data_IF_271934346755
#
_entry.id   IF_271934346755
#
_cell.length_a   1.000
_cell.length_b   1.000
_cell.length_c   1.000
_cell.angle_alpha   90.00
_cell.angle_beta   90.00
_cell.angle_gamma   90.00
#
_symmetry.space_group_name_H-M   'P 1'
#
loop_
_entity.id
_entity.type
_entity.pdbx_description
1 polymer ?
#
# COMPACT_ATOMS: atom_id res chain seq x y z
N UNK A 1 -9.28 9.05 1.49
CA UNK A 1 -9.45 7.95 0.77
C UNK A 1 -10.86 7.37 0.87
N UNK A 2 -12.11 6.41 -0.48
CA UNK A 2 -13.04 6.34 0.45
C UNK A 2 -12.93 4.78 0.77
N UNK A 3 -11.63 4.14 0.87
CA UNK A 3 -11.33 3.04 1.92
C UNK A 3 -10.28 2.31 1.47
N UNK A 4 -9.39 2.09 2.80
CA UNK A 4 -8.39 1.76 2.88
C UNK A 4 -8.51 -0.13 3.02
N UNK A 5 -6.96 -0.68 2.36
CA UNK A 5 -7.01 -1.98 2.63
C UNK A 5 -5.95 -2.75 2.80
N UNK A 6 -5.99 -3.40 4.15
CA UNK A 6 -4.62 -4.35 4.17
C UNK A 6 -3.95 -4.84 3.62
N UNK A 7 -2.54 -4.63 3.38
CA UNK A 7 -1.59 -5.40 2.32
C UNK A 7 -0.23 -5.97 3.30
N UNK A 8 -0.52 -5.62 4.63
CA UNK A 8 0.78 -5.94 5.30
C UNK A 8 1.34 -7.70 4.70
N UNK A 9 0.51 -8.55 4.31
CA UNK A 9 0.93 -9.83 3.68
C UNK A 9 1.56 -9.90 2.67
N UNK A 10 1.16 -8.97 2.11
CA UNK A 10 1.70 -8.49 0.39
C UNK A 10 2.62 -7.51 0.22
N UNK A 11 3.40 -6.35 0.97
CA UNK A 11 3.85 -5.22 0.80
C UNK A 11 5.35 -5.15 0.58
N UNK A 12 5.86 -6.94 1.07
CA UNK A 12 7.22 -7.23 0.53
C UNK A 12 6.96 -7.67 -1.40
N UNK A 13 6.42 -8.33 -1.53
CA UNK A 13 6.17 -8.49 -2.77
C UNK A 13 5.82 -7.29 -3.63
N UNK A 14 5.17 -6.21 -3.30
CA UNK A 14 4.73 -4.79 -3.86
C UNK A 14 6.10 -4.25 -3.83
N UNK A 15 7.35 -4.13 -3.23
CA UNK A 15 8.23 -3.67 -3.14
C UNK A 15 9.12 -4.12 -4.01
N UNK A 16 8.96 -5.39 -4.08
CA UNK A 16 9.83 -6.40 -5.37
C UNK A 16 9.28 -6.21 -6.71
N UNK A 17 7.86 -5.91 -7.09
CA UNK A 17 7.41 -5.30 -7.98
C UNK A 17 7.92 -4.43 -8.72
N UNK A 18 7.95 -3.14 -8.00
CA UNK A 18 8.60 -1.87 -8.44
C UNK A 18 9.97 -1.70 -8.48
N UNK A 19 10.81 -2.66 -7.81
CA UNK A 19 12.31 -3.00 -7.73
C UNK A 19 12.35 -3.58 -9.32
N UNK A 20 11.34 -4.14 -10.11
CA UNK A 20 11.73 -5.00 -11.53
C UNK A 20 11.68 -4.17 -12.52
N UNK A 21 11.30 -2.96 -12.37
CA UNK A 21 11.60 -1.62 -13.14
C UNK A 21 12.96 -0.89 -13.36
N UNK A 22 13.48 -1.59 -13.57
CA UNK A 22 15.37 -1.11 -14.13
C UNK A 22 15.37 -0.23 -14.67
N UNK A 23 14.32 0.11 -15.45
CA UNK A 23 14.40 1.47 -16.50
C UNK A 23 13.95 2.88 -16.04
N UNK A 24 13.36 2.37 -15.17
CA UNK A 24 13.05 3.48 -13.80
C UNK A 24 13.55 3.84 -13.10
N UNK A 25 14.77 3.15 -12.13
CA UNK A 25 15.67 2.98 -11.29
C UNK A 25 16.71 2.57 -11.47
N UNK A 26 17.65 2.04 -12.37
CA UNK A 26 18.60 1.79 -12.64
C UNK A 26 18.74 0.35 -11.85
N UNK A 27 20.22 0.50 -11.95
CA UNK A 27 20.52 -1.39 -11.69
C UNK A 27 20.67 -1.77 -10.15
N UNK A 28 21.32 -0.49 -9.37
CA UNK A 28 20.51 -1.02 -8.04
C UNK A 28 19.80 0.44 -7.15
N UNK A 29 18.40 0.14 -7.45
CA UNK A 29 17.39 1.00 -7.18
C UNK A 29 17.66 1.09 -5.61
N UNK A 30 18.30 0.41 -4.30
CA UNK A 30 18.76 0.31 -3.21
C UNK A 30 18.93 2.23 -2.96
N UNK A 31 18.59 2.66 -2.01
CA UNK A 31 18.46 3.82 -1.82
C UNK A 31 17.30 5.17 -2.81
N UNK A 32 17.21 4.64 -3.56
CA UNK A 32 16.20 5.82 -4.47
C UNK A 32 14.73 5.96 -2.96
N UNK A 33 14.77 6.96 -3.31
CA UNK A 33 14.08 7.92 -2.09
C UNK A 33 12.56 7.16 -2.70
N UNK A 34 11.93 6.89 -3.46
CA UNK A 34 10.63 6.43 -3.45
C UNK A 34 10.72 5.19 -2.81
N UNK A 35 11.09 3.85 -2.61
CA UNK A 35 10.73 2.98 -2.07
C UNK A 35 10.58 3.23 -0.46
N UNK A 36 11.28 4.28 0.31
CA UNK A 36 11.22 5.13 1.07
C UNK A 36 9.81 5.81 1.30
N UNK A 37 9.63 6.43 -0.16
CA UNK A 37 8.33 7.46 -0.18
C UNK A 37 6.95 5.67 0.21
N UNK A 38 6.85 4.96 -0.54
CA UNK A 38 5.79 3.94 -0.56
C UNK A 38 5.41 3.29 0.72
N UNK A 39 7.22 3.12 1.31
CA UNK A 39 6.26 2.00 2.13
C UNK A 39 6.13 3.49 3.84
N UNK A 40 6.37 4.83 3.81
CA UNK A 40 5.98 5.13 4.51
C UNK A 40 4.85 5.76 4.36
N UNK A 41 4.29 6.02 3.09
CA UNK A 41 3.08 6.09 2.34
C UNK A 41 1.55 4.70 3.09
N UNK A 42 2.43 3.45 2.68
CA UNK A 42 1.96 2.54 3.04
C UNK A 42 1.22 2.43 4.46
N UNK A 43 2.63 2.42 5.24
CA UNK A 43 2.84 2.47 7.11
C UNK A 43 1.74 3.79 7.57
N UNK A 44 1.87 4.63 7.25
CA UNK A 44 0.71 5.97 7.50
C UNK A 44 -0.81 5.21 7.17
N UNK A 45 -1.00 4.43 5.83
CA UNK A 45 -2.56 4.48 6.05
C UNK A 45 -2.62 3.06 6.74
N UNK A 46 -2.05 1.96 6.77
CA UNK A 46 -1.81 0.68 7.84
C UNK A 46 -2.43 1.27 9.36
N UNK A 47 -1.10 2.43 9.38
CA UNK A 47 -1.67 2.78 11.33
C UNK A 47 -3.35 3.52 11.57
N UNK A 48 -3.85 3.73 10.44
CA UNK A 48 -5.43 4.38 10.66
C UNK A 48 -5.89 3.34 10.47
N UNK A 49 -5.99 1.86 10.59
CA UNK A 49 -6.57 1.41 10.61
C UNK A 49 -6.26 0.12 11.44
N UNK A 50 -5.46 0.03 12.23
CA UNK A 50 -4.48 -1.06 13.20
C UNK A 50 -3.62 -2.00 12.20
N UNK A 51 -3.28 -1.61 11.19
CA UNK A 51 -2.19 -2.80 10.60
C UNK A 51 -0.77 -2.28 10.17
N UNK A 52 0.34 -2.75 10.11
CA UNK A 52 1.42 -2.49 9.61
C UNK A 52 1.51 -1.65 8.24
N UNK A 53 0.94 -1.96 6.94
CA UNK A 53 1.08 -1.26 6.08
C UNK A 53 -0.66 -1.65 5.03
N UNK A 54 -1.18 -0.59 4.69
CA UNK A 54 -2.11 -0.47 4.17
C UNK A 54 -2.36 0.15 2.63
N UNK A 55 -3.28 -0.05 1.51
CA UNK A 55 -2.92 1.06 0.57
C UNK A 55 -4.73 2.08 0.23
N UNK A 56 -4.15 3.21 0.46
CA UNK A 56 -5.63 3.74 0.15
C UNK A 56 -6.15 3.85 -1.13
N UNK A 57 -7.47 3.87 -1.43
CA UNK A 57 -8.08 3.32 -2.65
C UNK A 57 -9.45 4.70 -2.53
N UNK A 58 -9.98 5.05 -4.00
CA UNK A 58 -10.67 6.18 -4.14
C UNK A 58 -11.96 5.46 -5.11
N UNK A 59 -13.29 5.91 -4.38
CA UNK A 59 -14.33 5.64 -5.38
C UNK A 59 -15.05 6.50 -5.56
N UNK A 60 -15.79 6.84 -6.92
CA UNK A 60 -16.68 7.78 -6.96
C UNK A 60 -18.16 7.49 -6.27
N UNK A 61 -18.31 6.23 -6.67
CA UNK A 61 -19.46 5.58 -6.30
C UNK A 61 -19.50 4.63 -4.72
N UNK A 62 -20.60 4.40 -4.54
CA UNK A 62 -20.57 4.46 -2.97
C UNK A 62 -20.18 2.65 -2.95
N UNK A 63 -19.24 2.41 -1.71
CA UNK A 63 -18.72 1.27 -1.43
C UNK A 63 -19.58 0.47 -0.43
N UNK A 64 -20.05 -0.38 -1.08
CA UNK A 64 -21.15 -1.33 -0.01
C UNK A 64 -20.51 -2.42 0.64
N UNK A 65 -20.55 -2.45 2.17
CA UNK A 65 -20.50 -3.58 3.39
C UNK A 65 -21.50 -4.36 3.18
N UNK A 66 -21.26 -5.55 3.41
CA UNK A 66 -22.27 -6.55 3.50
C UNK A 66 -22.19 -7.04 4.63
N UNK A 67 -21.06 -7.34 5.41
CA UNK A 67 -21.14 -7.49 7.05
C UNK A 67 -20.59 -6.37 7.73
N UNK A 68 -20.91 -6.68 8.91
CA UNK A 68 -20.29 -5.25 10.09
C UNK A 68 -19.08 -6.18 10.57
N UNK A 69 -18.93 -7.55 11.04
CA UNK A 69 -18.04 -8.05 10.87
C UNK A 69 -16.83 -8.10 10.28
N UNK A 70 -16.95 -7.78 9.26
CA UNK A 70 -16.34 -8.09 8.05
C UNK A 70 -15.29 -6.43 8.10
N UNK A 71 -15.26 -5.60 9.03
CA UNK A 71 -14.58 -4.46 9.26
C UNK A 71 -13.95 -4.78 10.17
N UNK A 72 -12.54 -4.24 9.83
CA UNK A 72 -11.49 -4.40 10.71
C UNK A 72 -10.92 -3.23 12.33
#
# INVERSE_FOLDING_TARGET
>A
PSFVMDITKVMEMKIEAIRSYESQFGPSPEGHQLFEWVLNSNRYWGNLIDTEFAEPFISKEEVGIKDIEALL
#
